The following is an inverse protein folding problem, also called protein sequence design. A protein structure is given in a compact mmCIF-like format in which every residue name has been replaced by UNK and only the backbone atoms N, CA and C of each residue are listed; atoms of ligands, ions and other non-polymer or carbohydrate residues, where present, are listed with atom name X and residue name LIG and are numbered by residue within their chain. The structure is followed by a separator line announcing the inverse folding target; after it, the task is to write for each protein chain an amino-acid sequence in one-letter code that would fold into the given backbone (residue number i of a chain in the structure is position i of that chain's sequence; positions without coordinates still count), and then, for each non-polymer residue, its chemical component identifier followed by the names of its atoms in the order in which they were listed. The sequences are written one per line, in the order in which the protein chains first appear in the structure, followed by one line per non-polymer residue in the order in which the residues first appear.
data_IF_727010225305
#
_entry.id   IF_727010225305
#
_cell.length_a   1.000
_cell.length_b   1.000
_cell.length_c   1.000
_cell.angle_alpha   90.00
_cell.angle_beta   90.00
_cell.angle_gamma   90.00
#
_symmetry.space_group_name_H-M   'P 1'
#
loop_
_entity.id
_entity.type
_entity.pdbx_description
1 polymer ?
#
# COMPACT_ATOMS: atom_id res chain seq x y z
N UNK A 1 -12.97 -46.65 -3.26
CA UNK A 1 -12.69 -46.22 -2.24
C UNK A 1 -11.39 -44.89 -3.20
N UNK A 2 -10.97 -44.67 -4.38
CA UNK A 2 -10.48 -43.63 -4.92
C UNK A 2 -11.14 -42.35 -4.80
N UNK A 3 -12.06 -42.25 -4.99
CA UNK A 3 -13.06 -40.82 -4.71
C UNK A 3 -13.03 -40.17 -3.27
N UNK A 4 -13.15 -40.93 -2.62
CA UNK A 4 -12.62 -40.73 -0.64
C UNK A 4 -11.99 -40.11 -0.59
N UNK A 5 -10.66 -41.01 -1.10
CA UNK A 5 -9.32 -40.25 -0.93
C UNK A 5 -8.79 -38.83 -1.56
N UNK A 6 -9.43 -38.92 -2.96
CA UNK A 6 -9.52 -37.55 -3.63
C UNK A 6 -10.16 -35.98 -2.84
N UNK A 7 -11.30 -36.07 -2.21
CA UNK A 7 -12.19 -35.30 -1.32
C UNK A 7 -11.30 -35.09 -0.35
N UNK A 8 -10.25 -36.10 -0.06
CA UNK A 8 -9.55 -36.10 1.45
C UNK A 8 -8.13 -34.97 1.32
N UNK A 9 -7.69 -35.54 0.17
CA UNK A 9 -6.55 -34.92 0.00
C UNK A 9 -7.22 -33.34 -0.42
N UNK A 10 -7.91 -32.55 -1.28
CA UNK A 10 -8.18 -31.24 -1.50
C UNK A 10 -8.70 -31.18 -0.59
N UNK A 11 -9.14 -31.30 0.65
CA UNK A 11 -9.16 -30.79 2.09
C UNK A 11 -8.35 -30.61 2.57
N UNK A 12 -7.08 -31.58 2.64
CA UNK A 12 -5.66 -31.09 2.99
C UNK A 12 -5.27 -30.04 2.32
N UNK A 13 -4.78 -30.11 1.25
CA UNK A 13 -4.35 -29.28 0.30
C UNK A 13 -5.12 -27.61 0.29
N UNK A 14 -6.07 -27.42 0.88
CA UNK A 14 -6.64 -26.19 0.89
C UNK A 14 -6.38 -25.79 2.41
N UNK A 15 -6.69 -26.93 3.13
CA UNK A 15 -6.42 -26.35 4.80
C UNK A 15 -5.25 -25.92 4.78
N UNK A 16 -4.10 -26.28 4.48
CA UNK A 16 -2.52 -26.28 4.17
C UNK A 16 -2.28 -24.54 3.92
N UNK A 17 -3.63 -24.28 2.62
CA UNK A 17 -3.27 -22.64 2.06
C UNK A 17 -3.41 -22.00 3.32
N UNK A 18 -4.78 -22.25 4.13
CA UNK A 18 -5.41 -21.16 4.76
C UNK A 18 -4.80 -21.04 6.12
N UNK A 19 -4.14 -22.46 6.53
CA UNK A 19 -3.62 -22.47 7.79
C UNK A 19 -2.22 -21.20 8.40
N UNK A 20 -1.64 -20.89 6.73
CA UNK A 20 -0.66 -19.96 6.82
C UNK A 20 -1.19 -18.47 7.55
N UNK A 21 -1.83 -18.16 7.36
CA UNK A 21 -2.72 -16.99 7.38
C UNK A 21 -3.30 -16.56 8.71
N UNK A 22 -3.66 -17.60 9.87
CA UNK A 22 -3.70 -17.67 11.12
C UNK A 22 -5.21 -17.76 11.41
N UNK A 23 -5.63 -18.77 11.45
CA UNK A 23 -6.79 -19.65 11.52
C UNK A 23 -6.96 -19.90 13.42
N UNK A 24 -7.57 -18.14 13.64
CA UNK A 24 -8.19 -18.12 15.17
C UNK A 24 -8.89 -17.35 14.75
N UNK A 25 -9.89 -17.31 16.12
CA UNK A 25 -11.18 -16.58 15.93
C UNK A 25 -10.67 -15.47 16.05
N UNK A 26 -9.86 -14.87 17.03
CA UNK A 26 -9.15 -13.44 16.96
C UNK A 26 -8.43 -12.82 15.96
N UNK A 27 -7.62 -14.04 15.16
CA UNK A 27 -7.20 -13.32 14.49
C UNK A 27 -8.36 -13.06 12.86
N UNK A 28 -9.26 -13.48 12.90
CA UNK A 28 -10.70 -13.27 11.85
C UNK A 28 -11.27 -12.03 12.34
N UNK A 29 -11.32 -11.93 13.66
CA UNK A 29 -11.89 -10.73 14.31
C UNK A 29 -11.16 -9.29 14.46
N UNK A 30 -9.80 -9.70 14.36
CA UNK A 30 -8.62 -8.40 13.84
C UNK A 30 -8.59 -8.03 12.35
N UNK A 31 -8.61 -9.08 12.06
CA UNK A 31 -8.55 -8.71 10.38
C UNK A 31 -10.11 -8.02 10.11
N UNK A 32 -11.24 -8.29 10.31
CA UNK A 32 -12.28 -7.58 10.43
C UNK A 32 -12.58 -5.66 10.44
N UNK A 33 -11.67 -5.73 11.74
CA UNK A 33 -11.63 -4.40 12.43
C UNK A 33 -10.42 -3.81 11.83
N UNK A 34 -9.36 -4.02 11.51
CA UNK A 34 -8.54 -3.67 10.68
C UNK A 34 -9.08 -3.62 8.72
N UNK A 35 -9.95 -4.33 8.07
CA UNK A 35 -10.77 -3.45 7.06
C UNK A 35 -11.64 -2.83 7.28
N UNK A 36 -12.52 -2.51 8.73
CA UNK A 36 -13.14 -1.39 8.43
C UNK A 36 -12.36 -0.11 8.68
N UNK A 37 -11.01 -0.10 9.72
CA UNK A 37 -9.91 0.94 9.96
C UNK A 37 -10.00 1.26 8.50
N UNK A 38 -9.26 0.74 8.24
CA UNK A 38 -8.77 0.84 6.67
C UNK A 38 -10.00 1.34 5.55
N UNK A 39 -10.91 0.97 5.37
CA UNK A 39 -12.22 1.68 4.76
C UNK A 39 -11.85 2.90 4.76
N UNK A 40 -12.52 3.31 6.32
CA UNK A 40 -12.79 4.92 6.83
C UNK A 40 -11.80 5.97 6.73
N UNK A 41 -10.44 5.06 6.83
CA UNK A 41 -9.39 5.85 6.74
C UNK A 41 -9.22 6.83 5.08
N UNK A 42 -9.70 5.23 3.80
CA UNK A 42 -10.05 5.55 2.76
C UNK A 42 -10.77 6.70 2.22
N UNK A 43 -11.46 6.39 3.15
CA UNK A 43 -13.59 7.12 2.97
C UNK A 43 -13.05 8.62 3.10
N UNK A 44 -12.46 8.45 4.35
CA UNK A 44 -12.29 10.23 5.04
C UNK A 44 -11.34 10.88 3.47
N UNK A 45 -9.92 10.40 3.76
CA UNK A 45 -9.27 10.95 2.20
C UNK A 45 -9.83 10.95 0.87
N UNK A 46 -11.22 10.22 0.98
CA UNK A 46 -12.23 10.38 -0.55
C UNK A 46 -12.76 11.58 -0.43
N UNK A 47 -13.17 11.73 0.48
CA UNK A 47 -14.23 13.00 1.37
C UNK A 47 -13.24 13.93 1.19
N UNK A 48 -12.44 13.91 1.51
CA UNK A 48 -11.02 15.77 1.66
C UNK A 48 -10.94 16.02 0.10
N UNK A 49 -10.30 14.75 -0.62
CA UNK A 49 -9.71 14.92 -2.07
C UNK A 49 -11.16 15.02 -2.50
N UNK A 50 -10.65 16.97 -3.43
CA UNK A 50 -11.77 17.24 -4.60
C UNK A 50 -11.60 16.37 -5.68
N UNK A 51 -10.93 15.71 -6.44
CA UNK A 51 -10.69 15.00 -7.12
C UNK A 51 -11.05 13.08 -7.73
N UNK A 52 -11.92 12.98 -8.09
CA UNK A 52 -13.10 11.51 -8.28
C UNK A 52 -11.79 10.91 -8.51
N UNK A 53 -11.34 9.64 -7.61
CA UNK A 53 -10.51 8.63 -7.70
C UNK A 53 -11.25 7.14 -7.58
N UNK A 54 -10.91 6.64 -8.51
CA UNK A 54 -11.85 4.99 -8.26
C UNK A 54 -10.62 4.34 -6.54
N UNK A 55 -11.87 3.72 -6.29
CA UNK A 55 -11.35 3.06 -4.60
C UNK A 55 -10.15 2.18 -4.73
N UNK A 56 -9.38 1.26 -5.81
CA UNK A 56 -8.67 0.91 -6.09
C UNK A 56 -7.53 1.28 -6.09
N UNK A 57 -7.49 2.53 -7.05
CA UNK A 57 -6.55 3.52 -6.91
C UNK A 57 -6.03 4.36 -6.18
N UNK A 58 -6.76 4.29 -5.28
CA UNK A 58 -6.60 5.38 -3.91
C UNK A 58 -6.01 4.77 -2.89
N UNK A 59 -6.38 2.92 -2.65
CA UNK A 59 -5.39 1.88 -1.88
C UNK A 59 -4.10 2.00 -2.31
N UNK A 60 -3.61 2.00 -3.53
CA UNK A 60 -2.81 1.30 -4.27
C UNK A 60 -1.86 2.65 -3.85
N UNK A 61 -2.43 4.22 -4.40
CA UNK A 61 -1.78 5.57 -4.47
C UNK A 61 -0.89 5.06 -2.77
N UNK A 62 -1.95 5.22 -1.76
CA UNK A 62 -1.72 5.02 -0.24
C UNK A 62 -0.67 4.59 0.40
N UNK A 63 -0.73 3.30 -0.39
CA UNK A 63 0.04 2.20 -0.25
C UNK A 63 1.40 2.49 -0.78
N UNK A 64 1.45 2.94 -1.89
CA UNK A 64 2.81 3.76 -2.16
C UNK A 64 2.97 4.74 -1.24
N UNK A 65 2.57 5.60 -1.20
CA UNK A 65 2.50 6.99 -0.63
C UNK A 65 3.26 6.34 1.00
N UNK A 66 2.89 5.83 1.30
CA UNK A 66 3.21 4.81 3.07
C UNK A 66 4.78 5.14 3.20
N UNK A 67 5.37 4.37 1.66
CA UNK A 67 6.58 4.50 1.69
C UNK A 67 7.47 6.00 1.48
N UNK A 68 7.28 6.54 0.67
CA UNK A 68 7.29 7.71 0.23
C UNK A 68 6.44 9.12 1.29
N UNK A 69 7.68 9.55 2.36
CA UNK A 69 7.12 10.42 3.19
C UNK A 69 7.13 11.80 2.28
N UNK A 70 6.02 11.98 1.68
CA UNK A 70 5.38 12.90 0.58
C UNK A 70 3.79 13.39 0.96
N UNK A 71 3.60 15.00 1.14
CA UNK A 71 2.33 15.16 1.50
C UNK A 71 1.07 14.38 0.92
N UNK A 72 0.23 13.32 1.20
CA UNK A 72 -0.87 12.66 0.53
C UNK A 72 -1.81 13.39 0.18
N UNK A 73 -2.23 14.66 0.78
CA UNK A 73 -3.07 15.42 0.40
C UNK A 73 -2.92 16.40 -1.18
N UNK A 74 -1.43 16.94 -1.02
CA UNK A 74 -0.98 17.39 -2.22
C UNK A 74 -1.25 16.63 -3.06
N UNK A 75 -0.21 15.45 -3.00
CA UNK A 75 -0.03 14.44 -4.15
C UNK A 75 -1.69 13.72 -4.78
N UNK A 76 -2.48 13.63 -3.83
CA UNK A 76 -4.31 13.41 -4.49
C UNK A 76 -4.36 14.83 -4.97
N UNK A 77 -4.19 15.58 -5.09
CA UNK A 77 -4.72 16.94 -6.06
C UNK A 77 -3.84 17.41 -7.42
N UNK A 78 -2.68 17.03 -7.03
CA UNK A 78 -1.74 17.26 -8.00
C UNK A 78 -0.34 16.31 -7.84
N UNK A 79 -0.54 14.99 -8.37
CA UNK A 79 0.45 14.11 -8.51
C UNK A 79 1.78 14.49 -9.09
N UNK A 80 1.56 15.54 -10.20
CA UNK A 80 2.65 15.95 -11.26
C UNK A 80 3.52 17.08 -10.31
N UNK A 81 3.00 17.81 -9.65
CA UNK A 81 2.83 19.32 -9.01
C UNK A 81 4.03 18.46 -7.39
N UNK A 82 3.51 17.72 -7.08
CA UNK A 82 4.49 16.65 -5.93
C UNK A 82 5.72 16.34 -5.93
N UNK A 83 6.08 15.29 -7.47
CA UNK A 83 6.72 14.87 -8.00
C UNK A 83 7.92 16.24 -7.92
N UNK A 84 7.55 17.24 -8.64
CA UNK A 84 8.37 18.18 -9.20
C UNK A 84 8.76 18.97 -7.61
N UNK A 85 8.03 19.03 -7.04
CA UNK A 85 8.71 19.70 -5.24
C UNK A 85 9.58 18.47 -4.68
N UNK A 86 9.53 17.26 -4.77
CA UNK A 86 10.18 16.25 -4.21
C UNK A 86 11.72 16.50 -5.24
N UNK A 87 11.32 16.32 -6.42
CA UNK A 87 12.57 16.71 -7.22
C UNK A 87 13.59 17.80 -7.20
N UNK A 88 12.58 18.71 -6.72
CA UNK A 88 13.82 20.54 -6.80
C UNK A 88 14.31 20.37 -5.11
N UNK A 89 14.06 19.33 -4.26
CA UNK A 89 14.43 18.98 -3.25
C UNK A 89 15.28 18.19 -3.19
N UNK A 90 15.23 17.49 -3.92
CA UNK A 90 16.34 16.46 -3.55
C UNK A 90 17.79 17.14 -4.52
N UNK A 91 17.42 18.07 -5.85
CA UNK A 91 18.46 19.00 -6.26
C UNK A 91 19.18 20.33 -5.44
N UNK A 92 18.38 20.74 -4.44
CA UNK A 92 18.84 21.27 -3.95
C UNK A 92 19.81 20.51 -2.83
N UNK A 93 19.07 19.63 -1.90
CA UNK A 93 20.42 18.53 -0.88
C UNK A 93 21.05 18.67 -1.79
N UNK A 94 21.58 17.77 -2.67
CA UNK A 94 22.60 17.32 -4.19
C UNK A 94 23.54 18.76 -3.66
N UNK A 95 22.48 19.91 -4.23
CA UNK A 95 23.61 21.14 -4.56
C UNK A 95 24.27 22.17 -3.13
N UNK A 96 24.08 21.33 -2.33
CA UNK A 96 24.33 21.85 -0.84
C UNK A 96 25.43 20.39 -0.19
N UNK A 97 25.48 19.51 -0.92
CA UNK A 97 26.56 18.19 -1.07
C UNK A 97 28.24 18.45 -1.17
N UNK A 98 28.66 17.82 -0.44
CA UNK A 98 30.44 17.88 -0.49
C UNK A 98 30.73 17.59 -1.98
N UNK A 99 29.79 16.56 -2.58
CA UNK A 99 30.18 15.81 -4.02
C UNK A 99 28.38 16.04 -4.68
N UNK A 100 28.53 17.04 -5.25
CA UNK A 100 27.34 17.28 -6.43
C UNK A 100 27.54 16.67 -7.86
N UNK A 101 28.88 15.97 -7.97
CA UNK A 101 29.12 15.17 -9.41
C UNK A 101 28.40 13.32 -8.82
N UNK A 102 28.35 13.15 -7.47
CA UNK A 102 27.12 12.05 -7.91
C UNK A 102 26.45 11.64 -8.07
N UNK A 103 25.35 12.61 -8.67
CA UNK A 103 24.17 12.62 -9.40
C UNK A 103 24.00 11.93 -10.22
N UNK A 104 23.13 10.88 -10.10
CA UNK A 104 23.27 9.66 -10.90
C UNK A 104 23.71 8.28 -10.43
N UNK A 105 24.57 8.43 -9.81
CA UNK A 105 25.52 7.23 -9.59
C UNK A 105 24.49 6.52 -8.57
N UNK A 106 23.66 5.79 -9.19
CA UNK A 106 22.98 4.45 -7.67
C UNK A 106 24.16 3.36 -8.12
N UNK A 107 25.06 3.22 -6.87
CA UNK A 107 24.94 2.04 -6.23
C UNK A 107 24.12 1.63 -5.29
#
# INVERSE_FOLDING_TARGET
MAYRAAIQAAKTEFSAKIYILGDNENAIEIQIWTAMLTNLLITLVKGKVKRKWAFSNLVSIIRQQLMNYINLYGFLEDPEGSWREVIKQKKIKYQNSLFPETMGAYF
#
